data_IF_983524266008
#
_entry.id   IF_983524266008
#
_cell.length_a   1.000
_cell.length_b   1.000
_cell.length_c   1.000
_cell.angle_alpha   90.00
_cell.angle_beta   90.00
_cell.angle_gamma   90.00
#
_symmetry.space_group_name_H-M   'P 1'
#
loop_
_entity.id
_entity.type
_entity.pdbx_description
1 polymer ?
#
# COMPACT_ATOMS: atom_id res chain seq x y z
N UNK A 1 5.70 19.82 33.58
CA UNK A 1 5.75 18.86 33.10
C UNK A 1 5.13 19.23 31.67
N UNK A 2 4.12 19.71 31.30
CA UNK A 2 3.41 20.30 30.27
C UNK A 2 4.47 21.66 29.34
N UNK A 3 5.29 21.39 30.22
CA UNK A 3 6.33 22.56 29.18
C UNK A 3 7.65 22.01 28.41
N UNK A 4 7.67 20.21 28.79
CA UNK A 4 8.51 19.47 28.45
C UNK A 4 7.96 18.69 26.75
N UNK A 5 6.54 18.75 26.98
CA UNK A 5 5.70 18.02 25.64
C UNK A 5 5.84 18.87 24.40
N UNK A 6 5.40 20.59 24.86
CA UNK A 6 5.26 21.42 23.95
C UNK A 6 6.91 21.94 23.33
N UNK A 7 7.65 21.53 23.83
CA UNK A 7 9.09 21.99 23.66
C UNK A 7 9.17 20.63 22.77
N UNK A 8 9.19 19.48 22.75
CA UNK A 8 9.38 18.35 21.97
C UNK A 8 8.51 18.60 20.57
N UNK A 9 7.40 18.92 20.77
CA UNK A 9 6.74 18.87 19.62
C UNK A 9 7.00 19.86 18.59
N UNK A 10 7.50 20.93 19.22
CA UNK A 10 8.64 22.20 18.48
C UNK A 10 9.59 21.43 17.90
N UNK A 11 10.72 21.00 18.51
CA UNK A 11 11.82 20.73 18.33
C UNK A 11 11.04 19.06 17.23
N UNK A 12 10.32 18.57 16.91
CA UNK A 12 9.99 17.28 15.97
C UNK A 12 9.47 18.20 14.54
N UNK A 13 9.10 19.51 14.70
CA UNK A 13 8.76 20.21 14.14
C UNK A 13 9.47 20.89 12.88
N UNK A 14 10.64 20.61 13.39
CA UNK A 14 11.71 21.67 12.56
C UNK A 14 12.60 20.86 12.13
N UNK A 15 12.31 19.58 11.34
CA UNK A 15 13.04 18.65 10.91
C UNK A 15 13.43 19.72 9.66
N UNK A 16 14.76 20.17 8.95
CA UNK A 16 15.00 20.71 7.23
C UNK A 16 14.48 19.23 6.24
N UNK A 17 13.91 19.71 5.17
CA UNK A 17 13.44 19.14 4.37
C UNK A 17 15.03 17.64 3.97
N UNK A 18 16.04 18.16 3.94
CA UNK A 18 17.38 17.71 3.61
C UNK A 18 17.37 16.52 4.61
N UNK A 19 16.77 16.28 6.21
CA UNK A 19 16.87 15.70 7.00
C UNK A 19 16.08 14.42 7.08
N UNK A 20 14.80 14.98 6.31
CA UNK A 20 13.15 13.87 6.32
C UNK A 20 13.31 12.78 5.10
N UNK A 21 15.06 12.99 4.16
CA UNK A 21 14.84 11.63 3.54
C UNK A 21 14.06 11.50 2.44
N UNK A 22 12.47 12.50 2.49
CA UNK A 22 11.73 12.52 1.30
C UNK A 22 11.96 12.24 0.25
N UNK A 23 13.31 13.15 -0.67
CA UNK A 23 13.66 12.61 -2.03
C UNK A 23 14.34 11.42 -2.30
N UNK A 24 14.69 10.95 -1.00
CA UNK A 24 15.53 9.71 -1.02
C UNK A 24 14.44 8.36 -1.45
N UNK A 25 13.30 8.75 -0.61
CA UNK A 25 12.17 7.95 -0.73
C UNK A 25 11.29 7.64 -1.67
N UNK A 26 10.93 8.86 -2.47
CA UNK A 26 10.06 8.98 -3.77
C UNK A 26 11.09 8.69 -4.71
N UNK A 27 12.19 8.92 -4.67
CA UNK A 27 13.33 8.20 -5.84
C UNK A 27 13.61 6.67 -5.63
N UNK A 28 13.94 5.96 -4.50
CA UNK A 28 13.96 4.85 -4.19
C UNK A 28 12.63 3.93 -4.70
N UNK A 29 11.35 4.50 -4.35
CA UNK A 29 10.04 3.81 -4.83
C UNK A 29 9.94 4.18 -6.71
N UNK A 30 11.29 5.10 -7.12
CA UNK A 30 10.92 5.00 -9.27
C UNK A 30 12.21 4.11 -9.48
N UNK A 31 13.06 4.25 -8.76
CA UNK A 31 14.22 2.75 -9.31
C UNK A 31 13.63 1.35 -8.89
N UNK A 32 13.13 1.44 -7.89
CA UNK A 32 12.41 -0.14 -7.33
C UNK A 32 11.25 -1.06 -8.37
N UNK A 33 10.36 -0.05 -8.25
CA UNK A 33 9.47 0.04 -9.46
C UNK A 33 9.72 -0.41 -10.50
N UNK A 34 10.66 0.18 -11.37
CA UNK A 34 11.44 0.37 -12.76
C UNK A 34 12.21 -0.86 -12.64
N UNK A 35 12.92 -1.35 -11.64
CA UNK A 35 13.66 -2.40 -11.91
C UNK A 35 12.61 -3.78 -11.90
N UNK A 36 11.65 -3.91 -10.99
CA UNK A 36 10.89 -4.74 -11.42
C UNK A 36 10.27 -4.91 -12.46
N UNK A 37 9.81 -4.00 -13.13
CA UNK A 37 9.49 -4.23 -14.80
C UNK A 37 10.74 -4.68 -15.93
N UNK A 38 12.03 -4.96 -15.64
CA UNK A 38 13.14 -5.24 -16.06
C UNK A 38 13.25 -6.56 -15.53
N UNK A 39 12.40 -8.05 -14.40
CA UNK A 39 12.85 -8.78 -13.79
C UNK A 39 11.42 -9.82 -14.32
N UNK A 40 11.69 -10.97 -14.92
CA UNK A 40 12.59 -11.71 -15.42
C UNK A 40 13.34 -10.82 -16.94
N UNK A 41 12.68 -10.61 -17.91
CA UNK A 41 12.81 -9.78 -19.02
C UNK A 41 12.10 -8.48 -18.84
N UNK A 42 12.39 -7.78 -19.78
CA UNK A 42 12.27 -6.46 -19.89
C UNK A 42 9.96 -6.44 -20.26
N UNK A 43 9.10 -5.42 -19.50
CA UNK A 43 8.03 -5.94 -19.99
C UNK A 43 7.52 -4.77 -20.17
N UNK A 44 7.11 -4.00 -21.17
CA UNK A 44 6.60 -2.23 -21.37
C UNK A 44 5.19 -2.30 -21.08
N UNK A 45 4.23 -3.27 -21.01
CA UNK A 45 3.16 -2.90 -19.96
C UNK A 45 3.21 -2.77 -18.84
N UNK A 46 4.12 -3.29 -18.14
CA UNK A 46 4.17 -3.33 -16.91
C UNK A 46 5.32 -2.19 -16.43
N UNK A 47 6.03 -1.74 -17.38
CA UNK A 47 6.26 -0.65 -17.40
C UNK A 47 5.87 0.81 -17.16
N UNK A 48 4.76 0.47 -18.19
CA UNK A 48 3.82 1.85 -17.79
C UNK A 48 2.63 1.85 -16.30
N UNK A 49 2.51 0.47 -16.16
CA UNK A 49 1.50 0.55 -14.98
C UNK A 49 2.83 0.91 -13.59
N UNK A 50 3.90 0.20 -14.02
CA UNK A 50 5.11 0.83 -12.74
C UNK A 50 5.33 1.98 -12.98
N UNK A 51 5.58 3.27 -13.86
CA UNK A 51 5.68 4.45 -13.95
C UNK A 51 4.16 4.88 -13.19
N UNK A 52 2.73 5.00 -13.94
CA UNK A 52 1.83 5.86 -13.34
C UNK A 52 1.93 5.12 -11.97
N UNK A 53 1.96 4.07 -11.34
CA UNK A 53 1.90 3.93 -9.92
C UNK A 53 3.20 4.64 -9.24
N UNK A 54 4.68 4.50 -9.64
CA UNK A 54 5.36 5.43 -8.93
C UNK A 54 5.29 6.86 -9.09
N UNK A 55 4.31 7.60 -10.05
CA UNK A 55 4.21 8.71 -9.89
C UNK A 55 3.02 9.04 -9.48
N UNK A 56 1.99 8.39 -9.26
CA UNK A 56 0.79 8.35 -8.09
C UNK A 56 1.40 8.65 -6.64
N UNK A 57 2.45 7.73 -6.30
CA UNK A 57 2.78 7.51 -4.76
C UNK A 57 3.54 8.70 -4.52
N UNK A 58 4.56 9.70 -5.69
CA UNK A 58 5.53 10.76 -5.28
C UNK A 58 4.55 11.61 -5.45
N UNK A 59 3.39 12.03 -5.77
CA UNK A 59 2.71 13.49 -5.69
C UNK A 59 1.65 12.87 -4.17
N UNK A 60 1.41 11.83 -3.71
CA UNK A 60 1.02 11.81 -2.49
C UNK A 60 2.03 11.76 -1.37
N UNK A 61 3.34 11.56 -1.74
CA UNK A 61 4.32 12.12 -0.81
C UNK A 61 4.79 13.61 -1.04
N UNK A 62 4.74 14.17 -1.97
CA UNK A 62 5.42 15.51 -2.41
C UNK A 62 4.25 16.42 -1.32
N UNK A 63 2.59 16.35 -1.90
CA UNK A 63 1.46 16.85 -1.53
C UNK A 63 1.52 16.59 0.26
N UNK A 64 1.63 15.54 0.76
CA UNK A 64 1.60 15.30 2.09
C UNK A 64 2.51 15.83 2.93
N UNK A 65 3.81 16.04 2.41
CA UNK A 65 5.15 17.20 2.80
C UNK A 65 4.21 18.58 2.79
N UNK A 66 4.01 19.02 1.84
CA UNK A 66 3.36 20.49 1.92
C UNK A 66 2.49 20.93 2.48
N UNK A 67 0.68 19.61 2.88
CA UNK A 67 0.16 20.06 3.40
C UNK A 67 -0.06 19.49 5.02
N UNK A 68 0.90 18.84 5.27
CA UNK A 68 0.71 18.07 6.49
C UNK A 68 1.21 19.21 7.51
N UNK A 69 0.47 19.70 8.73
CA UNK A 69 1.50 20.63 9.79
C UNK A 69 2.33 19.89 10.52
N UNK A 70 2.34 18.82 11.03
CA UNK A 70 3.29 17.90 11.62
C UNK A 70 3.91 16.60 11.24
N UNK A 71 5.47 17.00 11.17
CA UNK A 71 6.24 16.67 9.99
C UNK A 71 6.55 14.65 10.50
N UNK A 72 6.16 14.48 11.89
CA UNK A 72 5.70 13.15 12.05
C UNK A 72 5.06 12.57 11.12
N UNK A 73 3.73 13.09 10.91
CA UNK A 73 2.74 12.31 9.92
C UNK A 73 3.43 12.17 8.60
N UNK A 74 4.47 12.84 8.39
CA UNK A 74 5.35 12.74 6.54
C UNK A 74 5.87 11.70 7.22
N UNK A 75 6.70 10.78 7.81
CA UNK A 75 7.07 9.86 8.11
C UNK A 75 6.42 8.37 8.17
N UNK A 76 5.12 8.75 8.57
CA UNK A 76 3.80 7.58 8.10
C UNK A 76 3.14 7.49 7.28
N UNK A 77 3.09 8.50 6.43
CA UNK A 77 2.48 8.90 5.03
C UNK A 77 3.70 7.62 4.44
N UNK A 78 5.00 7.99 4.20
CA UNK A 78 5.91 7.71 3.53
C UNK A 78 6.35 6.21 3.81
N UNK A 79 5.69 5.53 5.15
CA UNK A 79 5.83 4.22 5.01
C UNK A 79 4.92 3.27 4.97
N UNK A 80 3.92 4.43 4.30
CA UNK A 80 2.21 3.89 4.26
C UNK A 80 2.54 3.49 2.43
N UNK A 81 3.50 4.68 1.90
CA UNK A 81 3.62 4.65 0.34
C UNK A 81 4.74 3.60 -0.09
N UNK A 82 5.57 3.22 0.66
CA UNK A 82 6.49 1.97 0.81
C UNK A 82 5.41 1.23 1.08
N UNK A 83 4.85 0.73 1.61
CA UNK A 83 4.08 -0.94 1.93
C UNK A 83 3.31 -0.91 1.07
N UNK A 84 2.29 0.27 0.33
CA UNK A 84 1.93 0.46 -0.98
C UNK A 84 2.83 -1.00 -1.94
N UNK A 85 3.81 0.12 -2.29
CA UNK A 85 4.58 -0.20 -3.58
C UNK A 85 5.50 -1.68 -3.24
N UNK A 86 5.25 -2.16 -1.90
CA UNK A 86 6.29 -3.53 -1.48
C UNK A 86 4.70 -4.43 -1.95
N UNK A 87 3.65 -4.08 -1.80
CA UNK A 87 2.40 -4.83 -1.91
C UNK A 87 1.98 -5.14 -3.96
N UNK A 88 2.10 -4.15 -3.83
CA UNK A 88 2.28 -4.12 -5.61
C UNK A 88 3.33 -4.70 -6.49
N UNK A 89 4.51 -4.69 -5.56
CA UNK A 89 5.76 -5.37 -6.36
C UNK A 89 5.20 -7.04 -6.22
N UNK A 90 4.95 -7.06 -5.16
CA UNK A 90 4.79 -9.15 -4.98
C UNK A 90 3.39 -9.66 -5.54
N UNK A 91 2.27 -8.08 -6.08
CA UNK A 91 1.89 -9.05 -7.15
C UNK A 91 1.97 -8.93 -8.52
N UNK A 92 3.41 -8.70 -8.70
CA UNK A 92 3.71 -8.03 -10.16
C UNK A 92 3.70 -9.74 -11.04
N UNK A 93 4.05 -10.84 -10.26
CA UNK A 93 5.20 -12.15 -10.91
C UNK A 93 3.39 -12.31 -11.68
N UNK A 94 2.31 -12.78 -10.68
CA UNK A 94 1.02 -13.06 -11.31
C UNK A 94 0.62 -12.22 -12.63
N UNK A 95 0.66 -10.94 -12.44
CA UNK A 95 0.16 -10.18 -13.31
C UNK A 95 0.95 -10.10 -14.77
N UNK A 96 2.26 -10.54 -14.47
CA UNK A 96 3.12 -10.67 -15.83
C UNK A 96 2.87 -12.02 -16.25
N UNK A 97 2.86 -12.98 -15.36
CA UNK A 97 2.27 -14.53 -16.00
C UNK A 97 1.36 -14.35 -17.16
N UNK A 98 0.08 -13.64 -16.55
CA UNK A 98 -0.97 -13.33 -17.62
C UNK A 98 -0.46 -12.46 -18.63
N UNK A 99 0.08 -11.68 -18.51
CA UNK A 99 0.51 -10.77 -19.54
C UNK A 99 1.55 -11.57 -21.06
N UNK A 100 2.44 -12.81 -20.32
CA UNK A 100 2.86 -13.66 -21.36
C UNK A 100 2.40 -14.49 -21.93
N UNK A 101 1.00 -14.72 -21.44
CA UNK A 101 0.33 -15.65 -21.71
C UNK A 101 -1.13 -15.02 -22.97
N UNK A 102 -0.82 -13.67 -23.33
CA UNK A 102 -1.73 -12.81 -24.10
C UNK A 102 -3.00 -12.90 -23.56
N UNK A 103 -3.11 -13.04 -21.96
CA UNK A 103 -4.61 -13.20 -21.43
C UNK A 103 -4.82 -11.90 -20.68
N UNK A 104 -5.53 -11.31 -21.38
CA UNK A 104 -6.25 -9.51 -21.11
C UNK A 104 -6.60 -9.21 -19.21
N UNK A 105 -6.69 -10.58 -18.76
CA UNK A 105 -6.74 -10.67 -17.20
C UNK A 105 -5.80 -9.99 -16.90
N UNK A 106 -4.27 -9.50 -17.04
CA UNK A 106 -3.53 -8.50 -16.35
C UNK A 106 -3.98 -7.11 -16.36
N UNK A 107 -4.97 -7.11 -17.28
CA UNK A 107 -5.84 -5.19 -17.43
C UNK A 107 -6.14 -5.18 -15.76
N UNK A 108 -7.26 -6.18 -15.86
CA UNK A 108 -8.29 -6.35 -14.55
C UNK A 108 -7.26 -6.04 -13.16
N UNK A 109 -6.07 -6.84 -13.43
CA UNK A 109 -5.59 -7.07 -11.89
C UNK A 109 -4.71 -5.75 -11.97
N UNK A 110 -4.10 -5.37 -13.19
CA UNK A 110 -3.88 -3.71 -12.73
C UNK A 110 -4.34 -2.67 -12.57
N UNK A 111 -6.02 -2.47 -13.10
CA UNK A 111 -6.65 -2.00 -13.03
C UNK A 111 -7.12 -2.08 -11.24
N UNK A 112 -7.24 -2.59 -10.89
CA UNK A 112 -7.84 -2.97 -9.47
C UNK A 112 -6.90 -2.98 -8.48
N UNK A 113 -5.36 -2.80 -8.83
CA UNK A 113 -4.00 -1.94 -8.36
C UNK A 113 -4.38 -0.13 -7.62
N UNK A 114 -4.48 0.37 -9.15
CA UNK A 114 -4.71 1.88 -9.05
C UNK A 114 -5.86 1.89 -8.41
N UNK A 115 -6.97 1.00 -8.66
CA UNK A 115 -7.94 1.64 -8.36
C UNK A 115 -8.39 1.31 -6.94
N UNK A 116 -7.79 0.13 -6.59
CA UNK A 116 -7.40 0.00 -4.43
C UNK A 116 -6.46 1.20 -4.26
N UNK A 117 -5.62 1.12 -4.58
CA UNK A 117 -4.94 2.58 -4.08
C UNK A 117 -5.56 4.10 -4.02
N UNK A 118 -6.24 4.52 -4.82
CA UNK A 118 -7.24 5.51 -4.97
C UNK A 118 -8.30 5.39 -4.13
N UNK A 119 -8.88 4.16 -3.28
CA UNK A 119 -10.08 3.89 -2.74
C UNK A 119 -9.53 4.44 -1.33
N UNK A 120 -8.43 2.97 -1.32
CA UNK A 120 -7.53 3.14 0.34
C UNK A 120 -7.03 4.24 0.69
N UNK A 121 -6.34 5.50 -0.42
CA UNK A 121 -6.08 6.67 -0.25
C UNK A 121 -7.05 7.56 0.23
N UNK A 122 -8.65 7.81 -0.62
CA UNK A 122 -9.59 8.56 -0.45
C UNK A 122 -10.26 7.79 1.35
N UNK A 123 -10.18 6.74 1.36
CA UNK A 123 -11.24 6.30 2.26
C UNK A 123 -10.41 5.55 4.38
N UNK A 124 -8.59 6.98 3.90
CA UNK A 124 -7.58 6.03 4.92
C UNK A 124 -8.64 6.55 6.26
N UNK A 125 -9.67 7.12 6.27
CA UNK A 125 -10.27 7.05 8.12
C UNK A 125 -11.18 6.67 8.03
N UNK A 126 -12.04 5.77 7.35
CA UNK A 126 -12.73 4.41 7.42
C UNK A 126 -12.47 3.72 7.66
N UNK A 127 -10.93 3.06 7.00
CA UNK A 127 -10.30 1.96 6.62
C UNK A 127 -9.79 2.02 8.55
N UNK A 128 -9.19 3.43 9.14
CA UNK A 128 -8.92 2.83 10.28
C UNK A 128 -9.74 2.81 10.99
N UNK A 129 -10.88 3.62 10.82
CA UNK A 129 -11.78 2.89 11.63
C UNK A 129 -12.22 1.05 11.81
N UNK A 130 -12.21 0.69 10.44
CA UNK A 130 -12.32 -0.47 10.55
C UNK A 130 -11.77 -1.34 11.12
N UNK A 131 -10.13 -1.13 10.91
CA UNK A 131 -9.26 -2.26 11.58
C UNK A 131 -9.37 -1.79 12.96
N UNK A 132 -9.83 -0.54 13.66
CA UNK A 132 -9.67 -0.45 15.25
C UNK A 132 -10.62 -1.10 15.87
N UNK A 133 -12.15 -0.85 15.03
CA UNK A 133 -13.20 -1.57 15.36
C UNK A 133 -13.61 -2.50 14.57
N UNK A 134 -13.25 -3.87 14.55
CA UNK A 134 -13.57 -4.75 13.79
C UNK A 134 -14.86 -5.47 13.59
N UNK A 135 -15.58 -5.18 12.31
CA UNK A 135 -16.83 -5.51 12.55
C UNK A 135 -18.36 -4.68 12.73
N UNK A 136 -17.73 -3.40 13.76
CA UNK A 136 -18.86 -2.59 14.39
C UNK A 136 -19.43 -1.62 13.77
N UNK A 137 -19.02 -1.37 12.08
CA UNK A 137 -19.30 -0.83 10.79
C UNK A 137 -19.91 -1.37 9.74
N UNK A 138 -21.24 -0.79 9.05
CA UNK A 138 -20.89 -1.39 8.03
C UNK A 138 -20.28 -1.68 6.83
N UNK A 139 -19.49 -0.25 7.10
CA UNK A 139 -17.86 -0.20 6.33
C UNK A 139 -17.19 -0.75 6.96
N UNK A 140 -16.82 -1.14 7.57
CA UNK A 140 -15.77 -2.37 8.47
C UNK A 140 -16.11 -3.74 8.08
N UNK A 141 -17.31 -4.20 8.01
CA UNK A 141 -17.86 -5.42 7.80
C UNK A 141 -17.40 -5.43 6.18
N UNK A 142 -17.91 -4.59 5.20
CA UNK A 142 -17.79 -4.79 4.25
C UNK A 142 -16.43 -4.55 3.75
N UNK A 143 -15.38 -3.80 4.43
CA UNK A 143 -14.06 -3.75 4.36
C UNK A 143 -13.92 -5.24 3.86
N UNK A 144 -14.00 -5.67 5.05
CA UNK A 144 -12.83 -7.51 5.67
C UNK A 144 -13.76 -8.43 4.46
N UNK A 145 -15.03 -8.17 4.59
CA UNK A 145 -15.87 -9.34 3.01
C UNK A 145 -14.56 -9.00 1.80
N UNK A 146 -14.45 -7.73 1.03
CA UNK A 146 -14.03 -7.65 0.14
C UNK A 146 -12.87 -7.93 0.02
N UNK A 147 -11.79 -7.85 1.06
CA UNK A 147 -10.23 -8.53 1.29
C UNK A 147 -10.80 -9.58 1.42
N UNK A 148 -11.21 -10.68 2.68
CA UNK A 148 -11.36 -11.83 2.39
C UNK A 148 -11.53 -12.62 1.60
N UNK A 149 -12.87 -11.93 0.32
CA UNK A 149 -13.27 -12.30 -1.04
C UNK A 149 -12.07 -12.12 -1.86
N UNK A 150 -11.22 -11.23 -1.64
CA UNK A 150 -10.09 -11.13 -2.64
C UNK A 150 -8.66 -12.28 -2.46
N UNK A 151 -8.81 -12.28 -0.81
CA UNK A 151 -7.45 -13.29 -0.73
C UNK A 151 -8.46 -15.46 -1.22
N UNK A 152 -9.22 -15.05 -1.26
CA UNK A 152 -9.73 -16.45 -1.48
C UNK A 152 -10.71 -16.62 -3.19
N UNK A 153 -11.06 -15.57 -3.49
CA UNK A 153 -11.26 -16.01 -4.88
C UNK A 153 -10.36 -15.73 -5.91
N UNK A 154 -9.43 -15.03 -5.92
CA UNK A 154 -9.06 -15.00 -6.68
C UNK A 154 -7.24 -15.88 -6.88
N UNK A 155 -6.66 -16.50 -5.62
CA UNK A 155 -6.42 -17.51 -6.03
C UNK A 155 -7.23 -19.14 -6.30
N UNK A 156 -8.28 -19.25 -5.95
CA UNK A 156 -9.24 -19.88 -6.29
C UNK A 156 -9.49 -20.10 -7.63
N UNK A 157 -9.84 -18.98 -8.32
CA UNK A 157 -10.34 -18.60 -9.47
C UNK A 157 -9.04 -19.31 -10.89
N UNK A 158 -7.61 -18.33 -10.08
CA UNK A 158 -6.61 -19.11 -11.01
C UNK A 158 -6.29 -20.48 -10.84
N UNK A 159 -6.20 -21.14 -9.82
CA UNK A 159 -6.54 -22.59 -9.43
C UNK A 159 -7.31 -23.04 -10.58
N UNK A 160 -8.47 -22.90 -10.71
CA UNK A 160 -9.51 -23.48 -11.47
C UNK A 160 -9.27 -23.41 -13.06
N UNK A 161 -9.23 -22.06 -13.23
CA UNK A 161 -8.08 -21.34 -14.56
C UNK A 161 -6.98 -22.21 -15.23
N UNK A 162 -6.13 -22.63 -14.15
CA UNK A 162 -4.83 -23.40 -14.68
C UNK A 162 -4.40 -24.74 -13.71
N UNK A 163 -5.38 -25.16 -13.89
CA UNK A 163 -5.79 -26.62 -13.14
C UNK A 163 -4.85 -27.80 -13.60
N UNK A 164 -4.99 -27.93 -15.21
CA UNK A 164 -4.07 -28.36 -16.45
C UNK A 164 -2.56 -27.89 -16.01
N UNK A 165 -1.77 -26.75 -15.98
CA UNK A 165 -0.70 -26.10 -15.99
C UNK A 165 -0.04 -25.55 -14.48
N UNK A 166 -0.80 -26.26 -13.79
CA UNK A 166 -0.15 -25.29 -12.45
C UNK A 166 1.43 -26.10 -12.57
N UNK A 167 1.70 -25.20 -11.80
CA UNK A 167 3.30 -25.75 -11.55
C UNK A 167 3.66 -24.64 -10.37
N UNK A 168 5.25 -24.90 -10.07
CA UNK A 168 5.63 -24.38 -8.56
C UNK A 168 5.60 -22.83 -8.92
N UNK A 169 6.04 -22.28 -10.77
CA UNK A 169 6.06 -20.98 -10.54
C UNK A 169 4.53 -19.94 -9.92
N UNK A 170 3.70 -21.13 -10.71
CA UNK A 170 2.29 -20.17 -10.71
C UNK A 170 1.72 -20.19 -8.85
N UNK A 171 2.43 -21.36 -8.63
CA UNK A 171 2.14 -21.23 -7.07
C UNK A 171 2.77 -20.61 -6.40
N UNK A 172 4.05 -19.49 -6.73
CA UNK A 172 5.15 -19.13 -5.92
C UNK A 172 4.31 -17.63 -6.00
N UNK A 173 3.51 -17.74 -7.46
CA UNK A 173 3.12 -16.16 -7.97
C UNK A 173 1.33 -16.18 -7.23
N UNK A 174 1.02 -17.01 -6.94
CA UNK A 174 -0.64 -17.08 -6.01
C UNK A 174 0.19 -17.00 -4.60
N UNK A 175 1.13 -17.33 -3.76
CA UNK A 175 1.49 -17.35 -2.26
C UNK A 175 1.85 -15.35 -2.20
N UNK A 176 2.93 -14.71 -3.21
CA UNK A 176 2.69 -13.42 -3.42
C UNK A 176 1.94 -12.70 -3.19
N UNK A 177 0.90 -13.36 -4.19
CA UNK A 177 -0.14 -12.41 -4.15
C UNK A 177 -0.73 -12.06 -3.02
N UNK A 178 -0.84 -13.19 -2.39
CA UNK A 178 -1.78 -13.33 -0.72
C UNK A 178 -0.65 -12.59 0.36
N UNK A 179 0.46 -12.56 0.07
CA UNK A 179 1.26 -11.81 0.60
C UNK A 179 1.31 -10.74 0.95
N UNK A 180 0.97 -9.94 -0.99
CA UNK A 180 0.67 -8.82 -1.21
C UNK A 180 -1.04 -8.26 -0.98
N UNK A 181 -1.69 -8.90 -0.76
CA UNK A 181 -3.27 -8.45 0.03
C UNK A 181 -3.11 -8.36 1.31
N UNK A 182 -2.35 -9.10 1.85
CA UNK A 182 -2.04 -8.94 3.86
C UNK A 182 -1.29 -7.61 3.90
N UNK A 183 -0.10 -7.11 2.92
CA UNK A 183 0.21 -5.90 3.30
C UNK A 183 -0.09 -5.14 3.14
N UNK A 184 -1.38 -5.18 2.08
CA UNK A 184 -2.22 -3.92 2.16
C UNK A 184 -3.26 -3.72 3.18
N UNK A 185 -3.68 -5.09 3.81
CA UNK A 185 -4.39 -5.18 5.42
C UNK A 185 -3.73 -4.15 6.37
N UNK A 186 -2.56 -3.89 6.41
CA UNK A 186 -1.81 -3.25 7.52
C UNK A 186 -1.29 -1.90 7.02
N UNK A 187 -2.07 -1.33 5.71
CA UNK A 187 -1.75 0.06 5.25
C UNK A 187 -2.39 1.12 6.51
N UNK A 188 -3.92 0.51 6.42
CA UNK A 188 -4.34 1.92 7.32
C UNK A 188 -4.16 1.81 8.96
N UNK A 189 -3.56 1.15 9.57
CA UNK A 189 -2.14 0.76 10.84
C UNK A 189 -0.82 2.52 10.83
N UNK A 190 -0.39 2.41 9.48
CA UNK A 190 0.52 3.11 8.80
C UNK A 190 -0.24 4.90 8.87
N UNK A 191 -1.24 5.37 8.86
CA UNK A 191 -1.98 6.57 9.08
C UNK A 191 -2.92 6.79 10.37
N UNK A 192 -2.43 6.16 11.35
CA UNK A 192 -2.99 6.64 12.74
C UNK A 192 -2.43 8.02 12.90
N UNK A 193 -3.41 8.74 13.65
CA UNK A 193 -2.71 10.44 14.15
C UNK A 193 -2.36 10.17 15.46
N UNK A 194 -1.53 10.35 15.86
CA UNK A 194 -0.15 10.26 17.25
C UNK A 194 -1.24 10.59 18.34
N UNK A 195 -2.00 11.89 17.81
CA UNK A 195 -3.28 12.15 18.68
C UNK A 195 -4.31 11.51 19.98
N UNK A 196 -4.83 10.94 18.36
CA UNK A 196 -5.23 8.96 18.37
C UNK A 196 -5.07 8.05 19.57
N UNK A 197 -3.34 8.08 19.60
CA UNK A 197 -2.32 6.92 20.32
C UNK A 197 -2.56 7.39 21.73
N UNK A 198 -2.84 8.49 22.11
CA UNK A 198 -2.71 9.51 23.74
C UNK A 198 -3.68 9.74 24.07
N UNK A 199 -4.84 10.12 23.71
CA UNK A 199 -6.06 10.18 24.53
C UNK A 199 -7.01 8.48 25.08
N UNK A 200 -5.98 7.77 24.05
CA UNK A 200 -7.01 5.83 24.38
C UNK A 200 -6.17 5.32 25.97
N UNK A 201 -4.82 5.97 26.35
CA UNK A 201 -3.80 6.03 27.25
C UNK A 201 -4.38 7.00 28.73
N UNK A 202 -5.00 8.14 28.26
CA UNK A 202 -5.58 9.25 29.36
C UNK A 202 -6.92 8.30 29.77
N UNK A 203 -7.90 7.78 29.33
CA UNK A 203 -9.16 7.22 29.64
C UNK A 203 -8.98 5.95 30.27
N UNK A 204 -8.05 5.91 30.90
CA UNK A 204 -7.49 4.24 31.72
C UNK A 204 -7.04 4.47 32.59
N UNK A 205 -7.71 5.59 33.43
CA UNK A 205 -7.66 6.17 34.93
C UNK A 205 -8.75 5.95 35.43
#
# INVERSE_FOLDING_TARGET
>A
MIQNDESRLLEKNDLSFKDSRILHVAVSIVIVTFLFSALPEWSTPQFKVNAVISFILMMVIVVSWKTVELKVRCFSIQSYCLIFCLSHLFAQPIIKYFWQKDNTAWIYFASCWIVGFILLHFFREGLFQAFSKIYESKFSSGYHIVVFSFLLLVPLSIGVMKAKDLNSSIGYGILLYIGSILLLMTLPAFLKKPEDININSSTKC
#
